data_IF_163763655288
#
_entry.id   IF_163763655288
#
_cell.length_a   1.000
_cell.length_b   1.000
_cell.length_c   1.000
_cell.angle_alpha   90.00
_cell.angle_beta   90.00
_cell.angle_gamma   90.00
#
_symmetry.space_group_name_H-M   'P 1'
#
loop_
_entity.id
_entity.type
_entity.pdbx_description
1 polymer ?
#
# COMPACT_ATOMS: atom_id res chain seq x y z
N UNK A 1 -5.35 -9.40 12.13
CA UNK A 1 -3.84 -9.13 12.41
C UNK A 1 -4.35 -7.38 13.35
N UNK A 2 -5.64 -7.15 13.48
CA UNK A 2 -5.30 -5.98 14.20
C UNK A 2 -4.36 -5.58 15.23
N UNK A 3 -3.54 -5.05 15.33
CA UNK A 3 -2.10 -4.82 16.38
C UNK A 3 -1.34 -5.60 16.33
N UNK A 4 -1.15 -6.17 14.85
CA UNK A 4 0.31 -7.40 14.97
C UNK A 4 1.11 -6.42 14.50
N UNK A 5 2.39 -6.30 14.94
CA UNK A 5 3.68 -5.42 13.75
C UNK A 5 3.80 -6.79 12.42
N UNK A 6 4.59 -6.11 11.76
CA UNK A 6 4.91 -6.38 10.54
C UNK A 6 5.07 -7.75 10.42
N UNK A 7 5.00 -8.73 9.18
CA UNK A 7 5.78 -9.92 9.69
C UNK A 7 6.90 -9.61 9.66
N UNK A 8 8.29 -10.67 10.87
CA UNK A 8 9.44 -10.54 10.86
C UNK A 8 10.40 -10.59 9.52
N UNK A 9 10.21 -11.18 8.75
CA UNK A 9 10.87 -11.11 7.25
C UNK A 9 10.39 -9.78 6.55
N UNK A 10 9.18 -9.48 6.77
CA UNK A 10 9.27 -7.68 6.13
C UNK A 10 10.11 -6.96 7.01
N UNK A 11 10.20 -7.17 8.31
CA UNK A 11 11.06 -6.34 8.71
C UNK A 11 12.50 -6.54 8.31
N UNK A 12 12.84 -7.81 8.36
CA UNK A 12 14.03 -8.26 8.35
C UNK A 12 15.00 -7.46 6.75
N UNK A 13 13.97 -7.07 5.91
CA UNK A 13 14.08 -7.04 4.13
C UNK A 13 13.92 -5.33 4.11
N UNK A 14 13.41 -4.70 4.94
CA UNK A 14 13.29 -3.32 5.11
C UNK A 14 14.76 -3.23 5.63
N UNK A 15 14.83 -3.69 6.80
CA UNK A 15 16.14 -3.31 7.75
C UNK A 15 17.68 -3.25 6.62
N UNK A 16 17.31 -4.76 6.23
CA UNK A 16 19.16 -4.65 4.86
C UNK A 16 18.79 -3.38 3.98
N UNK A 17 17.60 -2.69 3.67
CA UNK A 17 17.68 -1.40 2.94
C UNK A 17 17.83 -0.23 3.87
N UNK A 18 17.96 -0.09 4.97
CA UNK A 18 18.07 1.06 5.78
C UNK A 18 16.75 1.14 6.65
N UNK A 19 15.60 1.22 6.45
CA UNK A 19 14.27 1.13 6.76
C UNK A 19 13.92 0.70 8.10
N UNK A 20 13.85 1.19 9.10
CA UNK A 20 13.08 0.64 10.46
C UNK A 20 11.09 0.48 9.89
N UNK A 21 10.52 -0.60 10.11
CA UNK A 21 9.18 -0.68 9.94
C UNK A 21 8.77 -1.02 11.42
N UNK A 22 9.37 -1.79 12.19
CA UNK A 22 9.18 -2.40 13.65
C UNK A 22 8.07 -1.92 14.17
N UNK A 23 8.01 -0.80 14.33
CA UNK A 23 7.15 0.37 15.06
C UNK A 23 5.57 0.29 14.63
N UNK A 24 5.16 -0.30 13.36
CA UNK A 24 3.85 -0.22 12.59
C UNK A 24 3.25 -1.37 13.31
N UNK A 25 1.92 -0.89 13.25
CA UNK A 25 0.77 -1.96 13.76
C UNK A 25 -0.20 -1.77 12.58
N UNK A 26 -0.82 -2.96 12.97
CA UNK A 26 -2.27 -3.11 11.80
C UNK A 26 -3.45 -2.55 12.60
N UNK A 27 -4.21 -1.80 11.80
CA UNK A 27 -5.73 -1.31 12.55
C UNK A 27 -6.73 -1.55 11.48
N UNK A 28 -7.76 -1.35 12.13
CA UNK A 28 -8.89 -1.38 11.52
C UNK A 28 -9.43 -0.40 10.33
N UNK A 29 -9.52 -0.29 8.87
CA UNK A 29 -10.45 0.60 8.37
C UNK A 29 -11.59 0.80 8.89
N UNK A 30 -11.49 2.37 9.34
CA UNK A 30 -12.52 3.45 9.17
C UNK A 30 -13.34 3.94 8.81
N UNK A 31 -14.37 3.83 8.72
CA UNK A 31 -15.08 4.99 8.06
C UNK A 31 -14.89 6.59 7.81
N UNK A 32 -14.53 6.60 9.04
CA UNK A 32 -13.59 8.02 9.19
C UNK A 32 -12.47 8.34 8.37
N UNK A 33 -11.76 7.54 8.04
CA UNK A 33 -10.52 7.18 6.98
C UNK A 33 -10.67 7.78 5.53
N UNK A 34 -12.11 7.53 5.37
CA UNK A 34 -12.56 8.06 4.05
C UNK A 34 -12.82 9.25 3.64
N UNK A 35 -13.04 10.07 5.00
CA UNK A 35 -13.03 11.49 4.76
C UNK A 35 -11.67 12.41 5.78
N UNK A 36 -11.17 11.82 6.04
CA UNK A 36 -9.54 12.10 6.92
C UNK A 36 -8.54 12.10 5.87
N UNK A 37 -8.33 11.22 5.06
CA UNK A 37 -7.37 10.53 3.57
C UNK A 37 -7.31 11.44 2.71
N UNK A 38 -6.43 11.55 1.95
CA UNK A 38 -6.90 12.29 0.78
C UNK A 38 -6.89 11.16 -0.33
N UNK A 39 -6.08 10.38 -0.17
CA UNK A 39 -6.05 8.80 -0.72
C UNK A 39 -5.90 7.55 0.00
N UNK A 40 -6.70 6.65 -0.37
CA UNK A 40 -6.68 5.37 0.18
C UNK A 40 -6.09 4.06 -0.77
N UNK A 41 -4.80 3.76 -0.02
CA UNK A 41 -4.02 2.66 -1.36
C UNK A 41 -4.51 1.49 -1.20
N UNK A 42 -5.23 0.66 -2.27
CA UNK A 42 -5.61 -0.58 -1.84
C UNK A 42 -4.06 -1.31 -2.66
N UNK A 43 -3.80 -2.86 -2.18
CA UNK A 43 -2.65 -3.28 -2.62
C UNK A 43 -2.88 -3.95 -3.32
N UNK A 44 -4.30 -4.69 -3.90
CA UNK A 44 -4.81 -5.21 -4.68
C UNK A 44 -6.44 -5.26 -4.76
N UNK A 45 -6.81 -5.95 -5.94
CA UNK A 45 -8.40 -5.46 -5.95
C UNK A 45 -9.53 -6.17 -5.19
N UNK A 46 -8.91 -6.88 -4.58
CA UNK A 46 -9.94 -7.69 -3.41
C UNK A 46 -9.89 -6.47 -2.55
N UNK A 47 -9.14 -5.57 -1.93
CA UNK A 47 -8.92 -4.92 -1.04
C UNK A 47 -9.65 -3.31 -1.26
N UNK A 48 -9.72 -3.39 -2.53
CA UNK A 48 -10.05 -2.00 -3.44
C UNK A 48 -11.76 -2.39 -3.60
N UNK A 49 -12.01 -3.50 -3.80
CA UNK A 49 -13.54 -3.72 -3.60
C UNK A 49 -13.94 -3.48 -2.36
N UNK A 50 -13.19 -4.22 -1.75
CA UNK A 50 -13.97 -4.39 -0.36
C UNK A 50 -13.94 -2.68 0.58
N UNK A 51 -13.21 -1.70 -0.08
CA UNK A 51 -12.88 -0.16 0.44
C UNK A 51 -14.19 0.39 -0.03
N UNK A 52 -13.90 -0.09 -1.61
CA UNK A 52 -15.19 0.78 -2.47
C UNK A 52 -16.59 0.53 -1.59
N UNK A 53 -16.91 -0.51 -1.90
CA UNK A 53 -18.21 -1.08 -1.34
C UNK A 53 -18.38 -0.06 0.38
N UNK A 54 -17.47 0.20 1.04
CA UNK A 54 -17.71 0.94 2.48
C UNK A 54 -18.02 2.14 1.71
N UNK A 55 -16.93 2.35 1.26
CA UNK A 55 -16.95 4.14 0.99
C UNK A 55 -18.27 4.66 0.65
N UNK A 56 -18.31 6.05 1.25
CA UNK A 56 -19.14 6.47 0.52
C UNK A 56 -19.12 7.18 -0.91
N UNK A 57 -20.22 7.07 -2.17
CA UNK A 57 -19.64 7.39 -3.13
C UNK A 57 -19.55 8.20 -3.47
N UNK A 58 -19.30 9.79 -2.95
CA UNK A 58 -18.87 10.76 -2.81
C UNK A 58 -17.51 11.22 -2.58
N UNK A 59 -16.92 10.18 -2.14
CA UNK A 59 -15.13 9.57 -1.83
C UNK A 59 -14.67 9.00 -2.42
N UNK A 60 -15.41 7.51 -3.05
CA UNK A 60 -14.48 6.56 -3.57
C UNK A 60 -13.60 7.02 -4.52
N UNK A 61 -13.35 8.33 -5.61
CA UNK A 61 -12.43 8.87 -5.99
C UNK A 61 -11.10 8.70 -5.05
N UNK A 62 -11.47 8.93 -3.93
CA UNK A 62 -10.02 8.43 -2.97
C UNK A 62 -9.51 7.25 -3.10
N UNK A 63 -9.82 6.33 -3.35
CA UNK A 63 -9.54 4.63 -3.68
C UNK A 63 -8.92 4.74 -4.58
N UNK A 64 -7.56 4.01 -4.46
CA UNK A 64 -6.61 3.92 -5.74
C UNK A 64 -5.75 2.38 -5.54
N UNK A 65 -5.59 2.05 -6.48
CA UNK A 65 -4.21 1.01 -6.44
C UNK A 65 -3.55 1.37 -6.13
N UNK A 66 -2.58 0.95 -5.57
CA UNK A 66 -1.30 1.42 -5.15
C UNK A 66 -0.30 1.09 -6.34
N UNK A 67 -0.66 -0.06 -7.26
CA UNK A 67 0.27 -0.41 -7.90
C UNK A 67 -0.12 0.45 -9.37
N UNK A 68 -0.74 1.24 -9.39
CA UNK A 68 -1.34 2.38 -10.53
C UNK A 68 -0.09 3.32 -10.67
N UNK A 69 0.67 3.29 -9.66
CA UNK A 69 1.83 4.37 -9.58
C UNK A 69 2.86 3.80 -9.81
N UNK A 70 2.98 2.35 -10.43
CA UNK A 70 4.21 1.79 -10.62
C UNK A 70 3.61 0.73 -12.00
N UNK A 71 2.84 1.46 -12.71
CA UNK A 71 2.40 0.85 -13.85
C UNK A 71 3.56 0.30 -14.75
N UNK A 72 4.61 0.51 -15.16
CA UNK A 72 5.86 -0.03 -15.90
C UNK A 72 5.78 -1.09 -15.44
N UNK A 73 5.79 -1.66 -13.91
CA UNK A 73 5.89 -3.26 -13.52
C UNK A 73 5.09 -4.10 -14.43
N UNK A 74 4.20 -3.47 -14.45
CA UNK A 74 3.08 -4.98 -15.05
C UNK A 74 2.01 -5.43 -14.43
N UNK A 75 2.09 -4.90 -13.43
CA UNK A 75 2.08 -6.01 -11.81
C UNK A 75 0.57 -4.55 -11.42
N UNK A 76 -0.87 -5.24 -11.47
CA UNK A 76 -1.60 -4.79 -10.45
C UNK A 76 -1.66 -4.88 -9.29
N UNK A 77 -1.30 -5.81 -8.92
CA UNK A 77 -1.92 -6.66 -7.52
C UNK A 77 -0.86 -6.43 -6.67
N UNK A 78 -0.31 -6.01 -5.58
CA UNK A 78 1.22 -6.69 -4.67
C UNK A 78 0.55 -8.02 -4.24
N UNK A 79 1.59 -8.88 -4.44
CA UNK A 79 1.18 -10.52 -4.20
C UNK A 79 2.04 -10.44 -2.45
N UNK A 80 1.22 -11.46 -1.79
CA UNK A 80 1.55 -12.01 -0.58
C UNK A 80 2.79 -12.93 -0.34
N UNK A 81 3.62 -12.10 0.07
CA UNK A 81 5.18 -12.82 -0.07
C UNK A 81 5.25 -13.84 0.92
N UNK A 82 4.03 -14.37 1.77
CA UNK A 82 3.79 -15.53 2.44
C UNK A 82 4.00 -16.58 1.84
N UNK A 83 3.39 -16.07 0.48
CA UNK A 83 2.89 -17.90 -0.31
C UNK A 83 4.10 -17.99 -1.38
N UNK A 84 5.03 -16.96 -1.65
CA UNK A 84 5.90 -17.14 -2.38
C UNK A 84 7.06 -17.86 -2.34
N UNK A 85 7.79 -18.24 -3.02
CA UNK A 85 9.47 -18.88 -3.33
C UNK A 85 10.40 -17.73 -2.87
N UNK A 86 11.39 -18.35 -1.72
CA UNK A 86 12.48 -17.66 -1.29
C UNK A 86 12.49 -16.17 -1.70
N UNK A 87 12.57 -14.97 -2.58
CA UNK A 87 13.01 -13.84 -2.53
C UNK A 87 11.64 -12.81 -2.74
N UNK A 88 10.61 -13.98 -2.21
CA UNK A 88 8.99 -12.95 -2.19
C UNK A 88 9.08 -11.54 -1.54
N UNK A 89 9.64 -11.65 0.02
CA UNK A 89 9.75 -10.18 0.78
C UNK A 89 10.55 -9.26 -0.59
N UNK A 90 11.77 -10.04 -0.82
CA UNK A 90 12.26 -8.99 -1.81
C UNK A 90 11.51 -8.23 -2.56
N UNK A 91 10.74 -8.94 -3.48
CA UNK A 91 10.52 -8.19 -4.95
C UNK A 91 8.77 -7.74 -4.24
N UNK A 92 8.17 -7.75 -3.30
CA UNK A 92 7.30 -7.02 -2.44
C UNK A 92 8.24 -5.93 -2.55
N UNK A 93 9.29 -5.50 -1.32
CA UNK A 93 9.60 -4.40 -1.04
C UNK A 93 10.22 -3.62 -2.45
N UNK A 94 10.35 -4.09 -3.67
CA UNK A 94 10.82 -3.56 -4.68
C UNK A 94 9.96 -3.14 -5.82
N UNK A 95 8.65 -3.38 -5.64
CA UNK A 95 7.69 -3.13 -6.14
C UNK A 95 6.68 -2.22 -4.97
N UNK A 96 7.11 -1.89 -4.11
CA UNK A 96 6.10 -1.00 -3.41
C UNK A 96 7.39 0.48 -3.03
N UNK A 97 8.27 0.12 -2.98
CA UNK A 97 9.38 1.14 -3.60
C UNK A 97 8.92 1.83 -4.45
N UNK A 98 9.05 1.11 -6.09
CA UNK A 98 8.40 1.74 -7.13
C UNK A 98 7.22 2.23 -7.05
N UNK A 99 6.10 1.83 -6.42
CA UNK A 99 4.70 2.59 -6.77
C UNK A 99 5.08 3.76 -5.69
N UNK A 100 6.03 3.45 -4.15
CA UNK A 100 6.23 4.84 -3.05
C UNK A 100 6.85 6.36 -3.85
N UNK A 101 7.59 5.63 -5.31
CA UNK A 101 8.42 6.99 -5.58
C UNK A 101 7.67 7.24 -6.74
N UNK A 102 6.47 6.80 -7.47
CA UNK A 102 5.88 7.10 -8.45
C UNK A 102 4.50 7.71 -7.95
N UNK A 103 3.75 7.68 -6.72
CA UNK A 103 2.85 8.01 -5.94
C UNK A 103 2.97 9.89 -5.53
N UNK A 104 4.84 9.51 -4.36
CA UNK A 104 5.50 10.85 -4.86
C UNK A 104 5.68 11.36 -5.19
N UNK A 105 5.94 11.57 -6.71
CA UNK A 105 6.16 12.40 -8.06
C UNK A 105 4.78 12.44 -8.25
N UNK A 106 3.54 11.66 -8.22
CA UNK A 106 2.31 12.33 -8.83
C UNK A 106 1.86 13.19 -7.44
N UNK A 107 1.76 13.11 -6.17
CA UNK A 107 1.76 13.91 -5.70
C UNK A 107 2.37 15.49 -5.45
N UNK A 108 3.55 15.19 -5.79
CA UNK A 108 4.41 16.86 -6.22
C UNK A 108 3.78 17.70 -7.25
N UNK A 109 3.50 16.45 -8.60
CA UNK A 109 3.23 16.93 -9.82
C UNK A 109 1.57 17.81 -9.88
N UNK A 110 0.64 16.61 -9.27
CA UNK A 110 -0.42 17.21 -9.45
C UNK A 110 -1.21 18.23 -8.15
N UNK A 111 -0.15 18.51 -7.10
CA UNK A 111 -0.22 18.69 -5.94
C UNK A 111 -1.40 18.59 -5.24
N UNK A 112 -1.35 17.18 -4.76
CA UNK A 112 -2.08 16.68 -3.43
C UNK A 112 -1.90 16.92 -2.47
N UNK A 113 -0.38 17.44 -2.15
CA UNK A 113 -0.09 18.23 -0.51
C UNK A 113 0.22 19.65 -1.44
N UNK A 114 -0.23 20.44 -0.27
CA UNK A 114 -0.24 21.72 -0.49
C UNK A 114 0.55 22.04 0.95
#
# INVERSE_FOLDING_TARGET
HIGDPPDSRSIDEAMTRGVDISDQRARKLLLDDFEEFDLLLAMDYSHHDAMYQLCPPRLQSRIRMFMYYAQETGISDVPDPYYGSGNGFSRVYDMIEAASIGLLDAIKTNHLIE
#
